data_IF_212182384355
#
_entry.id   IF_212182384355
#
_cell.length_a   1.000
_cell.length_b   1.000
_cell.length_c   1.000
_cell.angle_alpha   90.00
_cell.angle_beta   90.00
_cell.angle_gamma   90.00
#
_symmetry.space_group_name_H-M   'P 1'
#
loop_
_entity.id
_entity.type
_entity.pdbx_description
1 polymer ?
#
# COMPACT_ATOMS: atom_id res chain seq x y z
N UNK A 1 -9.38 -18.35 -4.55
CA UNK A 1 -9.12 -17.33 -4.96
C UNK A 1 -9.73 -16.93 -5.68
N UNK A 2 -9.62 -15.22 -6.11
CA UNK A 2 -10.42 -14.55 -7.41
C UNK A 2 -9.63 -14.60 -8.08
N UNK A 3 -10.07 -14.22 -9.94
CA UNK A 3 -9.39 -14.39 -10.80
C UNK A 3 -7.84 -13.51 -10.91
N UNK A 4 -8.86 -11.92 -9.91
CA UNK A 4 -7.13 -10.93 -10.16
C UNK A 4 -6.07 -11.69 -8.71
N UNK A 5 -6.62 -12.41 -7.44
CA UNK A 5 -5.74 -12.96 -7.19
C UNK A 5 -4.78 -14.11 -7.38
N UNK A 6 -5.46 -14.75 -8.15
CA UNK A 6 -4.70 -16.14 -9.26
C UNK A 6 -3.77 -14.88 -10.10
N UNK A 7 -4.26 -14.27 -11.06
CA UNK A 7 -3.43 -13.46 -11.94
C UNK A 7 -2.37 -12.61 -10.66
N UNK A 8 -2.06 -12.01 -9.88
CA UNK A 8 -1.02 -11.53 -9.25
C UNK A 8 -0.26 -12.66 -8.49
N UNK A 9 -0.73 -13.72 -8.20
CA UNK A 9 0.03 -15.04 -8.03
C UNK A 9 1.32 -15.46 -8.81
N UNK A 10 0.12 -15.63 -10.00
CA UNK A 10 1.15 -16.18 -11.21
C UNK A 10 1.73 -15.28 -11.96
N UNK A 11 2.39 -13.81 -11.70
CA UNK A 11 2.83 -13.12 -11.89
C UNK A 11 4.02 -12.97 -10.67
N UNK A 12 3.46 -13.10 -9.52
CA UNK A 12 4.93 -13.28 -8.16
C UNK A 12 5.67 -14.75 -8.50
N UNK A 13 4.89 -15.57 -9.34
CA UNK A 13 5.70 -16.73 -9.44
C UNK A 13 6.74 -17.08 -10.92
N UNK A 14 5.57 -16.19 -11.93
CA UNK A 14 6.58 -16.38 -13.26
C UNK A 14 7.26 -14.68 -13.40
N UNK A 15 6.99 -14.03 -12.77
CA UNK A 15 8.20 -12.77 -12.99
C UNK A 15 9.30 -12.39 -11.83
N UNK A 16 9.75 -11.66 -12.04
CA UNK A 16 10.85 -10.55 -11.34
C UNK A 16 9.94 -9.63 -10.66
N UNK A 17 9.58 -9.85 -9.19
CA UNK A 17 8.88 -8.88 -9.13
C UNK A 17 9.48 -8.54 -7.25
N UNK A 18 9.76 -7.33 -7.56
CA UNK A 18 10.61 -6.53 -6.01
C UNK A 18 9.67 -6.16 -4.86
N UNK A 19 8.66 -5.68 -4.65
CA UNK A 19 7.97 -5.18 -4.28
C UNK A 19 6.09 -5.28 -4.70
N UNK A 20 5.63 -5.66 -3.75
CA UNK A 20 4.38 -5.20 -3.80
C UNK A 20 3.37 -4.57 -3.15
N UNK A 21 2.45 -3.69 -3.42
CA UNK A 21 1.71 -2.47 -2.45
C UNK A 21 0.18 -2.91 -3.00
N UNK A 22 -0.47 -2.45 -1.82
CA UNK A 22 -2.08 -2.10 -1.96
C UNK A 22 -2.58 -1.20 -1.24
N UNK A 23 -3.60 -0.54 -1.86
CA UNK A 23 -4.24 0.58 -1.39
C UNK A 23 -5.77 -0.27 -0.42
N UNK A 24 -5.90 -0.43 0.52
CA UNK A 24 -7.28 -0.85 1.00
C UNK A 24 -8.24 -0.26 1.89
N UNK A 25 -8.73 0.04 1.31
CA UNK A 25 -10.62 0.92 1.58
C UNK A 25 -11.28 0.09 3.03
N UNK A 26 -11.26 0.59 4.17
CA UNK A 26 -11.87 0.59 5.71
C UNK A 26 -12.39 1.36 5.70
N UNK A 27 -13.71 1.30 5.77
CA UNK A 27 -14.67 2.67 7.31
C UNK A 27 -14.63 3.73 6.57
N UNK A 28 -14.69 4.14 5.62
CA UNK A 28 -14.21 5.36 4.72
C UNK A 28 -13.09 5.97 5.03
N UNK A 29 -12.02 4.66 4.88
CA UNK A 29 -10.42 5.61 4.89
C UNK A 29 -9.99 4.34 4.27
N UNK A 30 -8.79 5.24 3.55
CA UNK A 30 -7.63 4.67 2.65
C UNK A 30 -6.83 4.30 3.43
N UNK A 31 -6.30 3.42 3.49
CA UNK A 31 -4.90 2.92 3.90
C UNK A 31 -3.90 2.15 3.30
N UNK A 32 -2.56 1.81 3.19
CA UNK A 32 -1.70 1.28 2.04
C UNK A 32 -0.45 0.36 3.23
N UNK A 33 -0.42 -0.92 2.33
CA UNK A 33 0.05 -1.37 2.80
C UNK A 33 1.19 -2.17 2.10
N UNK A 34 2.40 -2.38 1.74
CA UNK A 34 3.76 -2.85 0.80
C UNK A 34 4.72 -3.84 1.75
N UNK A 35 5.43 -4.70 1.07
CA UNK A 35 6.19 -5.60 1.43
C UNK A 35 7.04 -5.35 0.27
N UNK A 36 8.21 -5.19 -0.16
CA UNK A 36 9.66 -4.92 -0.66
C UNK A 36 10.12 -5.96 -0.11
N UNK A 37 11.06 -7.10 -1.26
CA UNK A 37 11.68 -8.34 -0.66
C UNK A 37 13.03 -8.52 0.12
N UNK A 38 13.07 -7.26 0.28
CA UNK A 38 14.24 -6.77 1.66
C UNK A 38 13.95 -6.51 2.81
N UNK A 39 12.64 -6.30 3.51
CA UNK A 39 12.04 -5.31 4.16
C UNK A 39 10.64 -6.04 4.53
N UNK A 40 10.18 -6.22 5.83
CA UNK A 40 9.00 -6.13 5.90
C UNK A 40 7.88 -6.01 5.96
N UNK A 41 6.92 -6.42 6.24
CA UNK A 41 5.56 -5.69 5.79
C UNK A 41 5.67 -4.31 6.34
N UNK A 42 4.82 -3.35 5.46
CA UNK A 42 4.73 -2.35 6.32
C UNK A 42 2.99 -1.68 5.89
N UNK A 43 2.55 -0.95 7.03
CA UNK A 43 1.35 -0.85 7.14
C UNK A 43 1.57 0.76 7.15
N UNK A 44 0.98 1.92 6.37
CA UNK A 44 0.55 3.23 6.12
C UNK A 44 -0.95 3.30 6.45
N UNK A 45 -0.70 4.81 7.39
CA UNK A 45 -1.96 5.37 7.78
C UNK A 45 -2.08 6.34 7.95
N UNK A 46 -2.67 7.44 7.37
CA UNK A 46 -2.53 9.06 7.20
C UNK A 46 -3.31 9.27 8.74
N UNK A 47 -4.59 8.60 9.13
CA UNK A 47 -4.66 8.75 10.65
C UNK A 47 -3.96 8.01 11.64
N UNK A 48 -2.37 8.24 11.25
CA UNK A 48 -1.61 7.26 12.41
C UNK A 48 -2.75 6.00 12.95
N UNK A 49 -2.88 5.48 12.45
CA UNK A 49 -3.59 3.95 13.04
C UNK A 49 -2.04 3.60 12.83
N UNK A 50 -2.00 2.37 14.03
CA UNK A 50 -1.03 1.48 14.49
C UNK A 50 -1.04 0.27 13.49
N UNK A 51 -2.27 -0.27 13.41
CA UNK A 51 -2.51 -1.62 13.18
C UNK A 51 -3.59 -1.81 11.65
N UNK A 52 -3.36 -3.04 11.70
CA UNK A 52 -5.00 -3.31 10.94
C UNK A 52 -4.40 -4.89 10.90
N UNK A 53 -5.37 -5.90 11.87
CA UNK A 53 -5.40 -6.60 12.50
C UNK A 53 -5.75 -8.05 11.58
N UNK A 54 -7.01 -7.58 10.76
CA UNK A 54 -7.04 -8.65 9.60
C UNK A 54 -6.39 -8.63 8.73
N UNK A 55 -5.39 -7.78 8.44
CA UNK A 55 -4.66 -7.62 6.62
C UNK A 55 -3.63 -9.14 7.03
N UNK A 56 -2.84 -9.32 8.19
CA UNK A 56 -2.02 -10.15 8.49
C UNK A 56 -2.43 -11.09 7.79
N UNK A 57 -3.95 -11.66 8.41
CA UNK A 57 -4.47 -13.32 7.97
C UNK A 57 -4.46 -13.61 6.86
N UNK A 58 -4.99 -12.26 6.45
CA UNK A 58 -5.25 -12.07 4.82
C UNK A 58 -4.36 -12.34 3.95
N UNK A 59 -3.23 -11.45 4.07
CA UNK A 59 -1.89 -11.11 3.29
C UNK A 59 -1.60 -13.23 3.27
N UNK A 60 -1.39 -13.50 4.26
CA UNK A 60 -0.87 -15.10 4.63
C UNK A 60 -1.87 -16.25 3.55
N UNK A 61 -3.19 -15.80 3.87
CA UNK A 61 -4.01 -16.53 2.52
C UNK A 61 -3.41 -16.13 1.48
N UNK A 62 -3.31 -15.05 0.86
CA UNK A 62 -3.74 -14.81 -0.02
C UNK A 62 -1.98 -15.02 -0.79
N UNK A 63 -0.98 -14.86 -0.14
CA UNK A 63 0.17 -15.21 -0.90
C UNK A 63 0.92 -16.55 -0.17
N UNK A 64 -0.05 -17.79 0.54
CA UNK A 64 0.83 -19.08 0.73
C UNK A 64 1.37 -19.58 -0.67
N UNK A 65 2.05 -20.59 0.25
CA UNK A 65 3.19 -20.96 -1.21
C UNK A 65 3.83 -19.90 -1.80
N UNK A 66 4.07 -18.75 -1.48
CA UNK A 66 5.00 -17.89 -2.48
C UNK A 66 5.96 -17.41 -1.15
N UNK A 67 6.94 -17.73 -1.04
CA UNK A 67 7.45 -17.94 0.53
C UNK A 67 8.55 -16.19 0.21
N UNK A 68 8.80 -15.69 -0.76
CA UNK A 68 9.26 -14.28 -0.95
C UNK A 68 8.59 -13.52 -0.05
N UNK A 69 6.95 -13.40 -0.76
CA UNK A 69 6.31 -12.34 -0.15
C UNK A 69 4.85 -13.02 0.87
N UNK A 70 4.92 -14.18 1.12
CA UNK A 70 4.23 -14.99 2.38
C UNK A 70 4.72 -14.00 4.11
N UNK A 71 3.91 -13.32 4.45
CA UNK A 71 4.35 -13.16 5.96
C UNK A 71 4.67 -14.46 6.46
N UNK A 72 5.82 -14.48 7.36
CA UNK A 72 6.43 -15.49 8.49
C UNK A 72 4.77 -16.04 9.26
N UNK A 73 4.85 -17.54 9.47
CA UNK A 73 3.72 -17.75 10.50
C UNK A 73 4.06 -16.84 11.86
N UNK A 74 5.10 -16.90 12.45
CA UNK A 74 6.07 -16.12 13.72
C UNK A 74 5.56 -14.74 13.73
N UNK A 75 5.17 -14.24 12.80
CA UNK A 75 5.01 -12.72 12.44
C UNK A 75 3.45 -12.36 13.07
N UNK A 76 3.78 -11.20 14.17
CA UNK A 76 1.86 -11.19 14.61
C UNK A 76 1.35 -9.89 14.75
N UNK A 77 2.01 -9.18 13.75
CA UNK A 77 1.78 -7.70 14.00
C UNK A 77 2.45 -7.18 12.03
N UNK A 78 1.92 -6.29 11.45
CA UNK A 78 2.74 -5.78 10.20
C UNK A 78 3.10 -4.49 11.14
N UNK A 79 4.71 -3.94 10.36
CA UNK A 79 5.23 -2.71 11.26
C UNK A 79 4.59 -1.52 10.46
N UNK A 80 4.28 -0.37 11.17
CA UNK A 80 4.03 0.96 10.81
C UNK A 80 4.71 1.51 10.05
N UNK A 81 4.94 2.05 8.88
CA UNK A 81 5.64 2.93 8.12
C UNK A 81 5.83 4.27 8.10
N UNK A 82 6.53 4.77 8.20
CA UNK A 82 6.13 6.34 7.85
C UNK A 82 5.17 6.25 6.82
N UNK A 83 4.35 7.43 7.14
CA UNK A 83 3.48 8.26 6.49
C UNK A 83 3.03 9.22 6.88
N UNK A 84 2.85 10.63 6.36
CA UNK A 84 2.39 11.66 6.82
C UNK A 84 0.84 11.48 7.24
N UNK A 85 0.46 12.22 8.22
CA UNK A 85 -0.66 12.63 9.18
C UNK A 85 -1.19 13.66 7.98
N UNK A 86 -3.17 12.71 7.70
CA UNK A 86 -4.01 14.06 7.49
C UNK A 86 -3.95 14.77 8.69
N UNK A 87 -4.02 16.37 8.46
CA UNK A 87 -4.63 17.36 9.55
C UNK A 87 -5.97 17.29 9.16
N UNK A 88 -6.97 17.67 10.75
CA UNK A 88 -8.19 17.75 11.18
C UNK A 88 -9.01 18.32 10.16
N UNK A 89 -8.38 19.32 8.92
CA UNK A 89 -9.50 19.87 8.51
C UNK A 89 -9.20 19.29 6.27
N UNK A 90 -8.35 17.99 6.60
CA UNK A 90 -7.99 17.35 5.57
C UNK A 90 -9.32 16.20 4.58
N UNK A 91 -9.93 16.56 4.72
CA UNK A 91 -10.85 16.00 3.52
C UNK A 91 -10.54 15.25 2.41
N UNK A 92 -10.56 13.92 2.04
CA UNK A 92 -10.30 13.37 1.09
C UNK A 92 -8.63 13.73 0.51
N UNK A 93 -8.51 13.46 1.58
CA UNK A 93 -6.68 13.13 1.16
C UNK A 93 -5.48 11.82 1.48
N UNK A 94 -6.53 10.66 2.26
CA UNK A 94 -6.78 9.37 2.72
C UNK A 94 -5.69 8.43 1.19
N UNK A 95 -6.61 8.70 0.03
CA UNK A 95 -6.28 8.06 -0.48
C UNK A 95 -4.90 8.19 -1.56
N UNK A 96 -4.84 9.53 -1.53
CA UNK A 96 -3.77 10.59 -2.20
C UNK A 96 -2.14 9.74 -1.39
N UNK A 97 -2.13 9.64 0.04
CA UNK A 97 -1.62 9.51 1.30
C UNK A 97 -1.19 8.09 1.07
N UNK A 98 -2.30 7.15 0.66
CA UNK A 98 -1.92 6.00 0.56
C UNK A 98 -1.38 5.02 -0.54
N UNK A 99 -1.49 5.91 -1.82
CA UNK A 99 -1.27 5.91 -2.89
C UNK A 99 0.49 6.56 -3.23
N UNK A 100 0.74 7.59 -2.72
CA UNK A 100 2.05 8.09 -2.54
C UNK A 100 2.70 6.87 -2.07
N UNK A 101 2.60 6.61 -0.70
CA UNK A 101 2.92 5.63 0.58
C UNK A 101 3.54 4.21 -0.50
N UNK A 102 2.70 3.97 -1.18
CA UNK A 102 2.92 2.54 -1.82
C UNK A 102 4.00 2.99 -3.23
N UNK A 103 3.76 4.11 -3.44
CA UNK A 103 4.65 4.54 -4.80
C UNK A 103 6.34 4.78 -4.41
N UNK A 104 6.37 5.34 -2.66
CA UNK A 104 7.46 5.97 -2.61
C UNK A 104 8.25 4.70 -2.11
N UNK A 105 7.96 3.30 -1.76
CA UNK A 105 8.13 1.76 -1.50
C UNK A 105 8.62 1.20 -2.84
N UNK A 106 7.41 1.24 -3.71
CA UNK A 106 8.24 1.07 -4.95
C UNK A 106 9.55 1.70 -5.86
N UNK A 107 9.98 2.70 -4.83
CA UNK A 107 11.31 3.35 -5.38
C UNK A 107 11.21 4.55 -6.55
N UNK A 108 9.72 4.74 -6.99
CA UNK A 108 9.60 5.99 -7.79
C UNK A 108 10.16 7.50 -7.30
N UNK A 109 10.61 8.31 -8.09
CA UNK A 109 11.49 8.96 -7.79
C UNK A 109 10.05 10.18 -7.71
N UNK A 110 9.28 10.10 -6.93
CA UNK A 110 8.45 11.27 -6.57
C UNK A 110 8.41 12.04 -5.07
N UNK A 111 8.03 13.48 -4.70
CA UNK A 111 7.97 13.82 -3.46
C UNK A 111 7.53 13.24 -2.39
N UNK A 112 7.77 12.89 -1.18
CA UNK A 112 6.18 12.70 -0.37
C UNK A 112 5.39 13.45 0.07
N UNK A 113 4.17 13.28 -0.17
CA UNK A 113 3.10 13.67 -0.01
C UNK A 113 2.57 14.59 1.42
N UNK A 114 2.52 15.26 1.67
CA UNK A 114 2.18 16.31 2.75
C UNK A 114 0.62 17.08 2.33
N UNK A 115 0.23 16.63 3.44
CA UNK A 115 -1.17 17.33 3.78
C UNK A 115 -1.48 18.77 3.07
N UNK A 116 -0.66 19.63 3.32
CA UNK A 116 -0.70 21.00 2.19
C UNK A 116 -1.06 21.00 0.39
N UNK A 117 0.02 20.01 0.34
CA UNK A 117 0.36 19.35 -1.05
C UNK A 117 -0.84 18.25 -1.77
N UNK A 118 -1.97 18.22 -1.09
CA UNK A 118 -2.89 17.14 -1.32
C UNK A 118 -3.55 17.61 -2.71
N UNK A 119 -4.18 19.15 -2.92
CA UNK A 119 -4.53 19.14 -4.56
C UNK A 119 -3.66 18.89 -5.21
N UNK A 120 -2.24 19.38 -5.48
CA UNK A 120 -1.77 19.68 -6.09
C UNK A 120 -1.06 17.94 -6.53
N UNK A 121 -1.30 16.92 -5.87
CA UNK A 121 -0.48 15.43 -5.99
C UNK A 121 -2.03 15.06 -6.67
N UNK A 122 -3.44 15.58 -6.25
CA UNK A 122 -4.46 14.93 -6.73
C UNK A 122 -4.63 15.45 -8.61
N UNK A 123 -3.96 17.05 -8.73
CA UNK A 123 -3.76 17.23 -9.80
C UNK A 123 -2.96 16.17 -10.92
N UNK A 124 -1.98 15.60 -10.25
CA UNK A 124 -1.00 14.90 -11.09
C UNK A 124 -1.59 13.44 -10.88
N UNK A 125 -2.62 12.83 -10.10
CA UNK A 125 -2.70 11.68 -10.31
C UNK A 125 -4.14 11.75 -11.30
N UNK A 126 -4.96 12.81 -11.22
CA UNK A 126 -5.63 13.61 -11.99
C UNK A 126 -5.37 13.35 -14.24
N UNK A 127 -3.73 14.04 -13.91
CA UNK A 127 -3.40 14.03 -15.44
C UNK A 127 -2.94 12.96 -15.50
N UNK A 128 -2.23 11.63 -14.36
CA UNK A 128 -1.69 10.66 -15.34
C UNK A 128 -3.16 9.38 -15.70
N UNK A 129 -4.16 9.59 -14.48
CA UNK A 129 -5.21 9.14 -15.22
C UNK A 129 -5.61 9.42 -16.36
N UNK A 130 -5.82 10.84 -17.01
CA UNK A 130 -5.88 11.08 -18.64
C UNK A 130 -5.09 11.11 -19.69
N UNK A 131 -3.66 10.59 -19.24
CA UNK A 131 -2.50 10.02 -19.86
C UNK A 131 -2.31 8.66 -20.18
N UNK A 132 -3.07 7.76 -19.43
CA UNK A 132 -2.93 6.70 -19.66
C UNK A 132 -4.48 5.59 -19.69
N UNK A 133 -5.70 6.29 -19.63
CA UNK A 133 -6.88 5.70 -20.01
C UNK A 133 -7.37 6.79 -21.10
#
# INVERSE_FOLDING_TARGET
>A
YSPEIIAIRERIRSGQVDSIGFVSWTNDHYSATCKVLSNPYEFGDSLNRRDAPDLLPILRWAFSGLNRFAPPLQQQSIQSGLMDVQGYSGGGSCGIAATNFVELRAGLPIPRWQAEQSSLFRDLILQDLLLYH
#
